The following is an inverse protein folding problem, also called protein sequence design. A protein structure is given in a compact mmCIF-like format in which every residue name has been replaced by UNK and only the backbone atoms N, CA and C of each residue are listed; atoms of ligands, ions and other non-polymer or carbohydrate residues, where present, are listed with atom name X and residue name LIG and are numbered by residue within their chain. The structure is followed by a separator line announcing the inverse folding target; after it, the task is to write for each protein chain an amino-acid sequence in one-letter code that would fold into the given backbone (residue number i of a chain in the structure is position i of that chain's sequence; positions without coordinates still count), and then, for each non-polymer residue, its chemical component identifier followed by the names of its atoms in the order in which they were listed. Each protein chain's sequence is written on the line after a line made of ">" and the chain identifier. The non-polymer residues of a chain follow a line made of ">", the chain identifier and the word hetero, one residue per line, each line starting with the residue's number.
data_IF_013010913712
#
_entry.id   IF_013010913712
#
_cell.length_a   1.000
_cell.length_b   1.000
_cell.length_c   1.000
_cell.angle_alpha   90.00
_cell.angle_beta   90.00
_cell.angle_gamma   90.00
#
_symmetry.space_group_name_H-M   'P 1'
#
loop_
_entity.id
_entity.type
_entity.pdbx_description
1 polymer ?
#
# COMPACT_ATOMS: atom_id res chain seq x y z
N UNK A 1 -18.23 32.46 -34.83
CA UNK A 1 -17.82 33.26 -33.51
C UNK A 1 -17.06 32.06 -31.92
N UNK A 2 -18.27 31.22 -31.93
CA UNK A 2 -18.43 30.20 -31.00
C UNK A 2 -17.92 29.23 -30.86
N UNK A 3 -16.63 28.77 -32.13
CA UNK A 3 -15.62 27.57 -32.17
C UNK A 3 -14.35 28.31 -32.23
N UNK A 4 -14.04 29.74 -32.22
CA UNK A 4 -12.83 30.25 -31.75
C UNK A 4 -12.80 30.85 -30.16
N UNK A 5 -13.49 30.98 -29.70
CA UNK A 5 -13.89 30.80 -28.49
C UNK A 5 -13.91 30.13 -27.41
N UNK A 6 -14.38 28.88 -27.72
CA UNK A 6 -14.39 27.57 -27.10
C UNK A 6 -12.68 27.17 -27.57
N UNK A 7 -12.25 27.49 -28.17
CA UNK A 7 -10.37 26.54 -28.33
C UNK A 7 -9.28 27.34 -27.51
N UNK A 8 -10.17 29.01 -27.35
CA UNK A 8 -8.84 29.64 -26.35
C UNK A 8 -9.05 29.58 -25.35
N UNK A 9 -10.42 29.31 -24.52
CA UNK A 9 -10.92 28.70 -23.30
C UNK A 9 -10.27 27.01 -23.23
N UNK A 10 -10.51 26.73 -23.97
CA UNK A 10 -9.98 24.78 -23.50
C UNK A 10 -8.65 25.07 -23.83
N UNK A 11 -7.99 25.84 -24.46
CA UNK A 11 -6.20 25.94 -24.13
C UNK A 11 -5.67 26.80 -22.97
N UNK A 12 -6.57 27.23 -22.37
CA UNK A 12 -6.12 28.01 -20.80
C UNK A 12 -6.45 26.69 -20.17
N UNK A 13 -7.27 26.27 -19.83
CA UNK A 13 -7.85 25.37 -18.69
C UNK A 13 -6.70 24.38 -19.33
N UNK A 14 -6.21 23.77 -19.98
CA UNK A 14 -5.21 22.78 -20.73
C UNK A 14 -4.23 23.11 -19.77
N UNK A 15 -3.45 24.14 -20.35
CA UNK A 15 -2.08 25.10 -19.84
C UNK A 15 -2.44 24.99 -17.76
N UNK A 16 -4.13 25.38 -17.34
CA UNK A 16 -3.45 25.38 -16.01
C UNK A 16 -3.20 24.05 -15.36
N UNK A 17 -3.97 23.16 -16.19
CA UNK A 17 -3.79 21.62 -15.71
C UNK A 17 -2.00 21.12 -16.11
N UNK A 18 -1.85 21.87 -16.75
CA UNK A 18 -0.20 21.33 -17.37
C UNK A 18 0.72 22.12 -16.00
N UNK A 19 0.09 23.21 -15.45
CA UNK A 19 0.96 24.08 -14.38
C UNK A 19 0.69 23.84 -13.29
N UNK A 20 -0.82 23.18 -12.98
CA UNK A 20 -0.66 22.03 -11.91
C UNK A 20 0.01 20.98 -11.40
N UNK A 21 -0.02 20.27 -12.80
CA UNK A 21 0.59 18.77 -12.39
C UNK A 21 2.01 19.15 -12.68
N UNK A 22 2.45 20.16 -13.36
CA UNK A 22 3.69 20.05 -13.15
C UNK A 22 4.44 20.77 -11.46
N UNK A 23 3.92 21.55 -10.70
CA UNK A 23 3.94 22.12 -9.57
C UNK A 23 3.42 20.62 -8.60
N UNK A 24 2.55 19.99 -8.66
CA UNK A 24 2.38 18.77 -8.10
C UNK A 24 3.80 17.92 -7.92
N UNK A 25 4.34 17.83 -9.34
CA UNK A 25 5.60 16.92 -9.57
C UNK A 25 6.58 17.22 -8.71
N UNK A 26 7.04 18.85 -8.75
CA UNK A 26 8.17 19.58 -7.79
C UNK A 26 7.93 19.20 -6.84
N UNK A 27 6.81 19.54 -5.60
CA UNK A 27 6.10 19.45 -5.04
C UNK A 27 6.83 18.44 -3.65
N UNK A 28 6.27 17.05 -5.24
CA UNK A 28 6.31 15.54 -4.39
C UNK A 28 7.63 15.34 -4.19
N UNK A 29 8.68 16.34 -4.48
CA UNK A 29 10.17 16.00 -4.51
C UNK A 29 10.61 16.93 -3.01
N UNK A 30 9.69 17.35 -2.41
CA UNK A 30 9.48 18.30 -1.28
C UNK A 30 8.90 17.66 -0.18
N UNK A 31 8.40 16.35 -0.32
CA UNK A 31 7.73 15.54 0.89
C UNK A 31 8.61 15.43 2.00
N UNK A 32 9.49 15.74 2.96
CA UNK A 32 9.98 15.76 4.21
C UNK A 32 9.84 17.32 4.30
N UNK A 33 9.61 18.11 3.79
CA UNK A 33 9.54 19.49 4.21
C UNK A 33 8.03 19.37 4.86
N UNK A 34 7.05 19.36 3.86
CA UNK A 34 5.51 19.59 4.66
C UNK A 34 4.83 18.29 4.15
N UNK A 35 3.89 17.60 5.41
CA UNK A 35 3.03 16.52 5.05
C UNK A 35 2.30 16.49 3.43
N UNK A 36 1.26 17.81 3.26
CA UNK A 36 0.80 18.14 2.09
C UNK A 36 1.81 17.72 0.88
N UNK A 37 3.01 18.62 0.60
CA UNK A 37 4.01 18.08 -0.12
C UNK A 37 4.19 16.49 -0.57
N UNK A 38 4.34 15.50 0.54
CA UNK A 38 4.49 14.44 0.66
C UNK A 38 2.90 13.45 0.09
N UNK A 39 1.75 13.87 0.28
CA UNK A 39 0.29 13.62 -0.37
C UNK A 39 0.91 13.72 -1.90
N UNK A 40 1.29 15.01 -2.39
CA UNK A 40 1.68 15.49 -3.79
C UNK A 40 2.64 13.83 -4.63
N UNK A 41 3.43 13.40 -3.79
CA UNK A 41 4.47 12.01 -4.11
C UNK A 41 3.12 11.21 -4.81
N UNK A 42 1.86 10.64 -4.22
CA UNK A 42 1.30 9.44 -3.94
C UNK A 42 0.93 9.37 -5.60
N UNK A 43 0.84 10.39 -6.71
CA UNK A 43 -0.08 10.27 -7.84
C UNK A 43 0.80 10.22 -8.92
N UNK A 44 2.36 9.44 -8.76
CA UNK A 44 3.26 9.91 -9.99
C UNK A 44 2.73 9.11 -10.78
N UNK A 45 1.59 7.92 -11.51
CA UNK A 45 1.30 7.32 -12.81
C UNK A 45 0.54 8.33 -13.41
N UNK A 46 -0.47 8.79 -12.69
CA UNK A 46 -1.13 9.66 -12.73
C UNK A 46 -0.76 10.72 -13.82
N UNK A 47 0.19 11.29 -12.77
CA UNK A 47 0.80 12.73 -13.51
C UNK A 47 1.24 12.12 -14.89
N UNK A 48 2.25 10.69 -14.83
CA UNK A 48 2.54 10.78 -16.40
C UNK A 48 1.95 10.42 -17.32
N UNK A 49 0.83 9.92 -16.87
CA UNK A 49 -0.36 9.83 -18.04
C UNK A 49 -1.21 10.92 -18.48
N UNK A 50 -1.21 11.94 -17.08
CA UNK A 50 -2.06 13.25 -17.87
C UNK A 50 -0.73 14.15 -18.54
N UNK A 51 0.56 14.09 -17.98
CA UNK A 51 1.60 15.16 -18.87
C UNK A 51 1.90 14.15 -20.23
N UNK A 52 1.64 12.84 -20.63
CA UNK A 52 1.66 12.16 -21.54
C UNK A 52 0.73 12.91 -22.63
N UNK A 53 -0.53 12.75 -22.10
CA UNK A 53 -1.84 13.12 -23.16
C UNK A 53 -1.55 14.14 -23.31
N UNK A 54 -1.42 15.90 -22.36
CA UNK A 54 -1.14 16.88 -22.43
C UNK A 54 -0.03 17.24 -23.79
N UNK A 55 0.93 16.41 -24.15
CA UNK A 55 2.44 16.41 -24.48
C UNK A 55 1.83 16.72 -25.99
N UNK A 56 1.06 14.93 -26.27
CA UNK A 56 0.41 14.34 -27.43
C UNK A 56 -0.82 15.45 -27.82
N UNK A 57 -1.64 16.13 -26.83
CA UNK A 57 -2.55 17.66 -27.66
C UNK A 57 -1.59 18.66 -27.97
N UNK A 58 -0.39 18.98 -26.82
CA UNK A 58 0.26 20.21 -27.65
C UNK A 58 1.22 20.05 -28.91
N UNK A 59 1.42 18.81 -29.34
CA UNK A 59 2.11 18.42 -30.82
C UNK A 59 1.11 19.22 -31.61
N UNK A 60 -0.38 18.32 -31.53
CA UNK A 60 -1.27 18.79 -32.40
C UNK A 60 -1.51 19.46 -32.97
N UNK A 61 -1.51 20.79 -31.82
CA UNK A 61 -1.41 22.31 -31.76
C UNK A 61 -0.38 23.18 -32.22
N UNK A 62 0.67 22.51 -32.20
CA UNK A 62 2.16 23.35 -32.79
C UNK A 62 2.64 23.51 -31.72
N UNK A 63 2.30 23.82 -30.62
CA UNK A 63 2.82 24.30 -29.17
C UNK A 63 4.43 23.81 -28.70
N UNK A 64 5.35 23.82 -29.37
CA UNK A 64 6.65 23.30 -28.83
C UNK A 64 7.04 22.94 -27.65
N UNK A 65 6.93 24.75 -27.11
CA UNK A 65 7.52 24.81 -25.54
C UNK A 65 6.61 24.24 -24.24
N UNK A 66 5.56 23.78 -24.88
CA UNK A 66 4.68 23.43 -23.64
C UNK A 66 4.60 21.94 -23.93
N UNK A 67 4.80 21.24 -25.22
CA UNK A 67 5.20 20.04 -25.74
C UNK A 67 6.48 19.51 -24.96
N UNK A 68 7.44 20.01 -25.02
CA UNK A 68 9.22 20.08 -24.52
C UNK A 68 8.49 20.10 -22.59
N UNK A 69 7.55 21.00 -22.30
CA UNK A 69 7.91 21.25 -20.80
C UNK A 69 6.69 19.44 -20.09
N UNK A 70 5.88 19.52 -21.13
CA UNK A 70 4.57 18.22 -20.78
C UNK A 70 5.68 16.97 -21.10
N UNK A 71 6.33 16.78 -22.16
CA UNK A 71 7.24 15.28 -22.11
C UNK A 71 8.49 15.58 -20.93
N UNK A 72 9.36 16.57 -20.69
CA UNK A 72 10.37 16.41 -19.99
C UNK A 72 9.53 16.18 -18.33
N UNK A 73 8.84 16.73 -18.00
CA UNK A 73 8.14 16.03 -16.38
C UNK A 73 6.92 15.00 -16.85
N UNK A 74 6.51 14.40 -17.79
CA UNK A 74 6.13 13.28 -18.01
C UNK A 74 7.48 12.03 -17.32
N UNK A 75 8.46 12.11 -18.00
CA UNK A 75 9.87 11.33 -17.99
C UNK A 75 9.96 11.46 -16.53
N UNK A 76 10.27 12.20 -16.14
CA UNK A 76 10.31 12.78 -14.68
C UNK A 76 9.56 11.86 -13.57
N UNK A 77 8.26 11.62 -13.80
CA UNK A 77 7.37 10.99 -13.34
C UNK A 77 7.41 9.22 -13.74
N UNK A 78 7.78 9.12 -15.21
CA UNK A 78 8.08 7.56 -15.91
C UNK A 78 9.27 7.47 -15.17
N UNK A 79 10.18 7.35 -14.56
CA UNK A 79 11.68 7.44 -13.80
C UNK A 79 11.68 6.93 -12.79
N UNK A 80 10.33 7.32 -12.06
CA UNK A 80 9.84 7.09 -10.42
C UNK A 80 8.86 6.26 -11.00
N UNK A 81 8.45 5.77 -11.99
CA UNK A 81 7.46 4.48 -11.86
C UNK A 81 8.09 3.18 -12.78
N UNK A 82 8.74 3.57 -13.46
CA UNK A 82 9.39 2.43 -14.25
C UNK A 82 10.23 0.91 -13.46
N UNK A 83 10.84 1.47 -12.53
CA UNK A 83 11.02 0.32 -11.14
C UNK A 83 9.85 -0.73 -11.31
N UNK A 84 8.75 -0.29 -11.20
CA UNK A 84 7.44 -0.96 -11.20
C UNK A 84 6.62 -1.46 -12.59
N UNK A 85 7.77 -1.11 -13.51
CA UNK A 85 7.74 -1.93 -15.26
C UNK A 85 7.23 -3.29 -14.67
N UNK A 86 6.04 -3.95 -15.27
CA UNK A 86 6.39 -5.78 -15.50
C UNK A 86 7.00 -5.93 -16.84
N UNK A 87 8.54 -6.07 -16.10
CA UNK A 87 9.89 -6.71 -17.03
C UNK A 87 9.69 -8.26 -16.36
N UNK A 88 9.54 -8.58 -15.33
CA UNK A 88 9.73 -9.90 -14.45
C UNK A 88 9.05 -10.60 -14.62
N UNK A 89 8.94 -11.65 -16.01
CA UNK A 89 7.89 -13.09 -15.23
C UNK A 89 8.49 -13.75 -14.35
N UNK A 90 8.16 -13.82 -12.70
CA UNK A 90 8.23 -14.55 -11.52
C UNK A 90 7.90 -16.04 -12.67
N UNK A 91 8.30 -16.99 -12.71
CA UNK A 91 7.78 -18.35 -13.35
C UNK A 91 7.71 -18.74 -11.78
N UNK A 92 6.38 -19.31 -11.41
CA UNK A 92 5.62 -20.26 -10.20
C UNK A 92 6.32 -21.32 -10.65
N UNK A 93 7.24 -21.76 -10.12
CA UNK A 93 7.86 -23.13 -9.81
C UNK A 93 6.89 -23.70 -8.65
N UNK A 94 6.11 -24.33 -8.95
CA UNK A 94 5.12 -24.78 -7.67
C UNK A 94 6.05 -25.77 -6.95
N UNK A 95 6.68 -25.34 -5.79
CA UNK A 95 7.33 -26.08 -4.42
C UNK A 95 6.22 -26.23 -3.47
N UNK A 96 6.39 -27.27 -2.96
CA UNK A 96 5.87 -28.13 -1.81
C UNK A 96 6.36 -27.70 -0.74
N UNK A 97 7.19 -26.60 -0.77
CA UNK A 97 7.56 -25.82 0.53
C UNK A 97 7.04 -24.32 0.19
N UNK A 98 5.71 -23.95 -0.86
CA UNK A 98 5.57 -22.36 -0.50
C UNK A 98 4.56 -21.90 0.68
N UNK A 99 4.55 -20.90 1.40
CA UNK A 99 4.05 -19.93 2.25
C UNK A 99 2.76 -19.07 1.59
N UNK A 100 1.84 -18.99 1.67
CA UNK A 100 1.13 -18.13 1.00
C UNK A 100 0.47 -17.17 2.08
N UNK A 101 0.86 -16.34 1.87
CA UNK A 101 0.14 -14.84 3.18
C UNK A 101 -0.81 -13.80 1.91
N UNK A 102 -1.53 -13.62 2.79
CA UNK A 102 -3.37 -13.42 2.27
C UNK A 102 -3.40 -11.75 3.18
N UNK A 103 -3.10 -10.73 2.73
CA UNK A 103 -3.21 -9.74 3.65
C UNK A 103 -4.60 -8.79 3.07
N UNK A 104 -5.93 -8.49 3.95
CA UNK A 104 -6.85 -7.50 3.47
C UNK A 104 -7.09 -6.64 4.58
N UNK A 105 -6.95 -4.99 4.02
CA UNK A 105 -7.86 -3.88 4.83
C UNK A 105 -9.52 -4.50 4.80
N UNK A 106 -10.35 -5.00 5.54
CA UNK A 106 -11.64 -5.01 5.20
C UNK A 106 -12.59 -3.78 5.03
N UNK A 107 -12.01 -2.73 5.29
CA UNK A 107 -12.83 -1.46 4.95
C UNK A 107 -14.02 -1.81 6.46
N UNK A 108 -13.89 -1.05 7.59
CA UNK A 108 -14.98 -1.20 8.55
C UNK A 108 -16.42 -1.01 8.18
N UNK A 109 -16.89 -0.47 7.05
CA UNK A 109 -18.13 -0.02 6.26
C UNK A 109 -18.45 -1.32 5.20
N UNK A 110 -17.58 -2.14 4.89
CA UNK A 110 -18.03 -3.02 4.74
C UNK A 110 -18.88 -3.92 5.26
N UNK A 111 -19.81 -4.20 4.21
CA UNK A 111 -21.11 -5.69 4.56
C UNK A 111 -20.62 -6.90 3.59
N UNK A 112 -19.64 -6.94 2.69
CA UNK A 112 -19.70 -7.95 1.63
C UNK A 112 -18.91 -9.31 2.56
N UNK A 113 -19.34 -9.85 3.70
CA UNK A 113 -18.59 -10.34 3.96
C UNK A 113 -18.76 -11.95 3.69
N UNK A 114 -19.52 -12.26 2.50
CA UNK A 114 -19.26 -13.60 1.59
C UNK A 114 -18.27 -13.43 0.46
N UNK A 115 -18.19 -12.51 0.02
CA UNK A 115 -17.33 -12.30 -0.61
C UNK A 115 -15.60 -12.17 0.00
N UNK A 116 -15.39 -11.74 1.22
CA UNK A 116 -14.01 -11.51 1.45
C UNK A 116 -14.02 -12.99 2.36
N UNK A 117 -15.30 -13.56 2.73
CA UNK A 117 -15.17 -15.52 2.65
C UNK A 117 -14.73 -16.17 1.57
N UNK A 118 -15.13 -16.16 0.77
CA UNK A 118 -14.95 -16.99 -0.93
C UNK A 118 -13.45 -16.10 -1.28
N UNK A 119 -13.00 -15.14 -1.07
CA UNK A 119 -11.32 -14.52 -1.01
C UNK A 119 -10.30 -15.50 -0.08
N UNK A 120 -10.86 -15.44 1.11
CA UNK A 120 -10.06 -16.72 2.01
C UNK A 120 -9.90 -18.12 1.73
N UNK A 121 -11.03 -18.39 1.88
CA UNK A 121 -11.20 -19.89 0.85
C UNK A 121 -10.53 -20.34 -0.30
N UNK A 122 -11.23 -19.64 -1.32
CA UNK A 122 -10.28 -19.60 -2.57
C UNK A 122 -8.95 -19.47 -2.26
N UNK A 123 -8.14 -18.62 -1.68
CA UNK A 123 -6.97 -18.35 -1.50
C UNK A 123 -6.15 -19.52 -0.74
N UNK A 124 -7.08 -19.86 0.58
CA UNK A 124 -6.53 -21.07 0.99
C UNK A 124 -4.87 -20.30 2.36
N UNK A 125 -4.71 -19.36 3.08
CA UNK A 125 -3.63 -18.98 3.01
C UNK A 125 -2.72 -19.40 4.16
N UNK A 126 -1.86 -19.94 4.20
CA UNK A 126 -1.11 -20.51 5.41
C UNK A 126 -0.67 -19.06 6.53
N UNK A 127 -0.99 -17.72 6.13
CA UNK A 127 -1.48 -16.58 7.27
C UNK A 127 -2.01 -15.77 6.73
N UNK A 128 -2.92 -15.22 7.45
CA UNK A 128 -4.39 -14.31 7.18
C UNK A 128 -3.82 -13.24 7.96
N UNK A 129 -3.44 -12.41 7.53
CA UNK A 129 -3.36 -10.56 7.99
C UNK A 129 -4.57 -9.66 7.53
N UNK A 130 -5.30 -8.98 8.87
CA UNK A 130 -6.28 -8.71 8.16
C UNK A 130 -6.60 -6.89 9.04
N UNK A 131 -6.49 -6.43 8.22
CA UNK A 131 -6.40 -4.99 9.25
C UNK A 131 -8.00 -4.31 8.98
N UNK A 132 -8.42 -3.16 9.78
CA UNK A 132 -9.76 -2.52 10.20
C UNK A 132 -10.62 -3.97 10.66
N UNK A 133 -10.74 -4.62 11.34
CA UNK A 133 -11.54 -5.82 11.74
C UNK A 133 -12.09 -5.20 12.83
N UNK A 134 -13.49 -4.91 12.36
CA UNK A 134 -14.59 -5.00 13.43
C UNK A 134 -15.14 -5.88 14.08
N UNK A 135 -15.82 -5.31 14.98
CA UNK A 135 -16.83 -6.20 16.01
C UNK A 135 -17.93 -7.22 14.90
N UNK A 136 -18.71 -6.72 13.62
CA UNK A 136 -19.25 -7.11 12.91
C UNK A 136 -18.20 -7.78 12.03
N UNK A 137 -17.15 -7.77 11.69
CA UNK A 137 -16.41 -8.55 11.00
C UNK A 137 -16.03 -9.82 11.93
N UNK A 138 -15.63 -9.92 13.10
CA UNK A 138 -15.40 -10.75 14.21
C UNK A 138 -15.70 -11.31 13.96
N UNK A 139 -17.42 -11.16 14.48
CA UNK A 139 -18.55 -12.43 14.26
C UNK A 139 -18.99 -13.07 13.20
N UNK A 140 -18.76 -12.25 11.92
CA UNK A 140 -18.60 -13.05 10.61
C UNK A 140 -18.04 -13.69 9.89
N UNK A 141 -16.42 -13.58 10.87
CA UNK A 141 -15.78 -14.69 10.18
C UNK A 141 -14.88 -15.29 11.44
N UNK A 142 -15.98 -16.07 12.24
CA UNK A 142 -15.49 -16.41 13.34
C UNK A 142 -15.40 -17.91 13.29
N UNK A 143 -16.34 -18.41 12.61
CA UNK A 143 -15.82 -19.78 11.87
C UNK A 143 -15.02 -19.81 10.88
N UNK A 144 -14.17 -19.14 10.22
CA UNK A 144 -13.00 -18.88 9.83
C UNK A 144 -12.00 -18.84 10.24
N UNK A 145 -12.47 -18.25 11.44
CA UNK A 145 -10.86 -18.24 12.04
C UNK A 145 -10.33 -19.16 12.71
N UNK A 146 -11.58 -19.93 13.43
CA UNK A 146 -11.36 -20.74 13.90
C UNK A 146 -10.75 -21.80 13.36
N UNK A 147 -10.71 -22.21 11.83
CA UNK A 147 -9.71 -22.90 11.31
C UNK A 147 -8.31 -22.40 11.19
N UNK A 148 -8.03 -21.41 11.77
CA UNK A 148 -6.25 -21.20 12.43
C UNK A 148 -5.84 -21.43 13.84
N UNK A 149 -5.39 -22.21 13.96
CA UNK A 149 -5.26 -22.33 15.21
C UNK A 149 -4.32 -21.19 16.07
N UNK A 150 -3.28 -20.73 15.54
CA UNK A 150 -2.40 -19.60 15.76
C UNK A 150 -3.21 -18.06 15.84
N UNK A 151 -3.78 -17.51 16.49
CA UNK A 151 -4.08 -16.03 16.74
C UNK A 151 -3.67 -15.36 16.84
N UNK A 152 -3.58 -13.80 16.73
CA UNK A 152 -3.51 -12.71 17.82
C UNK A 152 -4.31 -11.31 17.14
N UNK A 153 -4.96 -10.98 17.95
CA UNK A 153 -6.08 -10.06 17.34
C UNK A 153 -5.47 -8.75 18.51
N UNK A 154 -4.94 -7.84 18.07
CA UNK A 154 -5.00 -5.86 18.78
C UNK A 154 -5.95 -5.06 18.13
N UNK A 155 -7.07 -4.98 19.51
CA UNK A 155 -7.42 -3.79 19.43
C UNK A 155 -7.04 -2.22 18.81
N UNK A 156 -7.50 -1.56 18.76
CA UNK A 156 -7.41 -0.37 18.67
C UNK A 156 -8.36 0.74 18.44
N UNK A 157 -8.38 2.10 18.99
CA UNK A 157 -9.21 2.81 18.80
C UNK A 157 -8.60 3.92 17.12
N UNK A 158 -9.58 4.07 16.19
CA UNK A 158 -9.72 4.67 14.98
C UNK A 158 -10.42 6.31 15.32
N UNK A 159 -9.69 7.13 15.56
CA UNK A 159 -10.13 8.92 15.57
C UNK A 159 -10.39 8.90 13.90
N UNK A 160 -11.73 8.92 13.50
CA UNK A 160 -11.92 9.64 12.43
C UNK A 160 -12.49 11.24 12.94
N UNK A 161 -11.82 12.59 12.62
CA UNK A 161 -11.81 13.33 13.16
C UNK A 161 -11.76 14.27 11.57
N UNK A 162 -13.85 14.31 11.72
CA UNK A 162 -13.95 15.23 10.96
C UNK A 162 -14.54 16.36 11.98
N UNK A 163 -14.89 17.62 12.02
CA UNK A 163 -15.13 18.56 13.05
C UNK A 163 -16.47 18.60 13.93
N UNK A 164 -16.98 17.60 14.01
CA UNK A 164 -18.53 17.42 14.07
C UNK A 164 -18.74 16.18 14.72
N UNK A 165 -18.05 14.80 14.58
CA UNK A 165 -18.49 14.07 15.12
C UNK A 165 -17.08 12.78 15.33
N UNK A 166 -17.08 12.87 16.43
CA UNK A 166 -15.84 12.09 17.04
C UNK A 166 -16.17 11.08 17.50
N UNK A 167 -16.47 9.83 16.10
CA UNK A 167 -16.88 8.64 16.50
C UNK A 167 -15.57 7.75 17.27
N UNK A 168 -15.48 7.22 18.62
CA UNK A 168 -14.33 6.17 18.92
C UNK A 168 -14.80 5.00 18.02
N UNK A 169 -14.08 3.81 17.38
CA UNK A 169 -14.69 3.10 17.05
C UNK A 169 -13.19 2.19 17.28
N UNK A 170 -13.58 0.65 17.90
CA UNK A 170 -12.79 -0.23 17.94
C UNK A 170 -12.60 -1.05 17.03
N UNK A 171 -11.50 -0.80 16.28
CA UNK A 171 -11.26 -1.51 15.36
C UNK A 171 -10.04 -2.96 15.77
N UNK A 172 -9.48 -3.76 14.66
CA UNK A 172 -8.54 -4.53 15.38
C UNK A 172 -7.53 -4.94 13.90
N UNK A 173 -6.18 -5.03 14.08
CA UNK A 173 -5.21 -5.56 13.31
C UNK A 173 -5.27 -7.08 13.48
N UNK A 174 -5.62 -7.93 13.02
CA UNK A 174 -5.00 -9.83 13.61
C UNK A 174 -4.20 -10.42 12.50
N UNK A 175 -3.38 -11.24 13.05
CA UNK A 175 -2.93 -12.52 12.16
C UNK A 175 -3.40 -13.57 12.79
N UNK A 176 -3.56 -14.33 11.82
CA UNK A 176 -3.86 -15.51 11.95
C UNK A 176 -3.08 -16.70 11.22
N UNK A 177 -2.83 -17.86 11.45
CA UNK A 177 -2.00 -18.44 11.11
C UNK A 177 -2.21 -20.02 11.07
N UNK A 178 -1.98 -21.01 10.07
CA UNK A 178 -2.06 -22.34 10.53
C UNK A 178 -0.69 -22.76 11.40
N UNK A 179 0.67 -22.25 10.63
CA UNK A 179 2.07 -22.33 11.41
C UNK A 179 2.43 -21.67 12.68
N UNK A 180 2.39 -22.71 13.76
CA UNK A 180 2.83 -22.18 14.91
C UNK A 180 3.77 -20.98 15.08
N UNK A 181 3.44 -19.97 15.90
CA UNK A 181 3.92 -18.74 16.14
C UNK A 181 4.10 -18.08 17.41
N UNK A 182 5.24 -17.28 17.78
CA UNK A 182 5.61 -16.75 18.90
C UNK A 182 5.37 -14.96 18.71
N UNK A 183 4.75 -14.59 19.59
CA UNK A 183 4.58 -12.87 19.44
C UNK A 183 5.70 -12.54 19.98
N UNK A 184 6.15 -11.53 19.24
CA UNK A 184 7.72 -10.93 19.48
C UNK A 184 7.70 -9.61 19.04
N UNK A 185 6.45 -8.72 18.88
CA UNK A 185 6.16 -7.54 19.44
C UNK A 185 4.87 -7.37 19.11
N UNK A 186 4.41 -6.16 19.98
CA UNK A 186 3.06 -5.67 19.90
C UNK A 186 3.32 -4.42 19.99
N UNK A 187 3.85 -2.98 19.29
CA UNK A 187 3.98 -2.21 19.57
C UNK A 187 2.83 -0.66 19.64
N UNK A 188 2.56 -0.64 20.50
CA UNK A 188 0.99 0.71 20.91
C UNK A 188 1.54 1.81 20.93
N UNK A 189 1.26 3.09 19.92
CA UNK A 189 2.16 4.58 20.38
C UNK A 189 1.15 4.93 21.34
N UNK A 190 1.77 5.70 22.20
CA UNK A 190 1.16 5.90 23.27
C UNK A 190 -0.05 7.85 22.67
N UNK A 191 0.65 7.96 21.17
CA UNK A 191 0.16 9.52 20.30
C UNK A 191 -0.80 8.71 19.18
N UNK A 192 -0.86 7.26 19.19
CA UNK A 192 -1.62 6.74 18.06
C UNK A 192 -1.84 5.51 18.22
N UNK A 193 -3.13 4.69 18.43
CA UNK A 193 -3.15 3.69 19.15
C UNK A 193 -3.51 2.64 18.31
N UNK A 194 -2.90 2.64 16.73
CA UNK A 194 -3.02 1.93 15.50
C UNK A 194 -1.62 0.78 16.24
N UNK A 195 -1.69 -0.31 16.41
CA UNK A 195 -0.29 -0.90 16.32
C UNK A 195 -0.03 -1.86 15.06
N UNK A 196 1.62 -1.64 15.28
CA UNK A 196 1.91 -3.63 14.73
C UNK A 196 1.80 -4.60 15.32
N UNK A 197 2.22 -5.56 14.42
CA UNK A 197 1.97 -6.94 15.17
C UNK A 197 3.17 -7.81 14.21
N UNK A 198 4.28 -8.38 15.08
CA UNK A 198 5.09 -8.84 14.85
C UNK A 198 5.03 -10.40 15.58
N UNK A 199 5.17 -11.26 14.70
CA UNK A 199 5.40 -12.48 15.01
C UNK A 199 6.31 -13.67 14.34
N UNK A 200 6.83 -14.27 14.98
CA UNK A 200 7.97 -14.91 14.48
C UNK A 200 7.00 -16.50 14.44
N UNK A 201 7.39 -17.02 13.48
CA UNK A 201 6.29 -18.26 12.37
C UNK A 201 7.31 -19.22 12.49
N UNK A 202 7.27 -21.13 12.79
CA UNK A 202 7.85 -21.90 12.53
C UNK A 202 7.78 -23.00 10.98
N UNK A 203 7.96 -23.25 10.44
CA UNK A 203 7.42 -23.57 9.05
C UNK A 203 8.60 -25.12 8.77
N UNK A 204 8.28 -26.10 8.90
CA UNK A 204 9.76 -27.15 8.78
C UNK A 204 10.34 -26.69 10.22
N UNK A 205 11.86 -26.72 9.70
CA UNK A 205 12.54 -26.70 10.40
C UNK A 205 13.50 -25.52 10.54
N UNK A 206 12.65 -24.31 10.08
CA UNK A 206 13.11 -22.82 9.70
C UNK A 206 12.06 -22.04 10.20
N UNK A 207 12.43 -20.54 10.72
CA UNK A 207 11.95 -20.01 11.18
C UNK A 207 11.88 -18.44 10.10
N UNK A 208 11.34 -17.59 10.65
CA UNK A 208 10.88 -16.52 10.14
C UNK A 208 9.79 -15.37 10.08
N UNK A 209 9.60 -14.41 9.94
CA UNK A 209 9.01 -13.20 11.25
C UNK A 209 7.72 -12.56 10.06
N UNK A 210 6.77 -12.22 10.42
CA UNK A 210 5.70 -11.82 9.36
C UNK A 210 6.14 -10.39 10.08
N UNK A 211 5.68 -9.46 9.93
CA UNK A 211 4.77 -7.55 10.21
C UNK A 211 3.78 -7.99 10.34
N UNK A 212 2.31 -7.89 10.28
CA UNK A 212 1.25 -7.49 10.03
C UNK A 212 1.28 -5.40 10.48
N UNK A 213 0.76 -4.63 9.93
CA UNK A 213 0.94 -3.63 9.44
C UNK A 213 -0.43 -3.23 9.10
N UNK A 214 -1.04 -1.87 9.86
CA UNK A 214 -1.81 -0.64 9.12
C UNK A 214 -1.18 0.56 9.79
N UNK A 215 -0.58 1.48 8.92
CA UNK A 215 -0.01 2.80 9.51
C UNK A 215 -1.25 3.59 9.51
N UNK A 216 -1.00 4.57 9.98
CA UNK A 216 -1.81 5.69 10.17
C UNK A 216 -1.99 6.62 8.72
N UNK A 217 -3.01 6.49 8.43
CA UNK A 217 -3.68 7.53 7.38
C UNK A 217 -2.74 8.70 7.28
N UNK A 218 -2.36 9.50 6.48
CA UNK A 218 -1.34 11.19 6.43
C UNK A 218 -2.97 12.26 6.73
N UNK A 219 -3.53 11.83 7.14
CA UNK A 219 -4.75 12.67 7.02
C UNK A 219 -4.05 14.23 7.67
N UNK A 220 -3.58 14.73 7.95
CA UNK A 220 -2.93 16.03 8.11
C UNK A 220 -1.86 16.13 9.33
N UNK A 221 -1.15 17.07 9.36
CA UNK A 221 0.17 16.97 10.09
C UNK A 221 0.64 15.54 11.13
N UNK A 222 -0.45 16.02 12.10
CA UNK A 222 -0.23 14.89 13.33
C UNK A 222 -0.54 13.63 12.94
N UNK A 223 -1.43 12.85 11.86
CA UNK A 223 -1.43 11.85 11.69
C UNK A 223 -0.16 11.44 10.38
N UNK A 224 0.40 12.24 10.00
CA UNK A 224 1.21 11.88 9.22
C UNK A 224 2.82 11.73 9.58
N UNK A 225 3.22 12.86 10.80
CA UNK A 225 4.20 12.48 11.93
C UNK A 225 3.56 10.98 12.70
N UNK A 226 2.39 10.80 12.98
CA UNK A 226 2.26 9.47 13.77
C UNK A 226 2.65 8.28 12.63
N UNK A 227 2.73 8.35 11.22
CA UNK A 227 2.57 7.31 10.39
C UNK A 227 4.14 7.18 10.33
N UNK A 228 5.05 8.27 10.27
CA UNK A 228 6.31 8.33 10.10
C UNK A 228 7.08 8.02 11.10
N UNK A 229 6.64 8.28 12.76
CA UNK A 229 7.08 7.15 13.70
C UNK A 229 6.76 6.11 13.56
N UNK A 230 5.70 5.74 13.50
CA UNK A 230 5.56 4.11 12.81
C UNK A 230 6.48 3.24 11.96
N UNK A 231 6.80 3.74 11.04
CA UNK A 231 7.88 3.62 9.99
C UNK A 231 9.42 3.68 10.88
N UNK A 232 9.46 4.41 11.29
CA UNK A 232 10.79 4.65 12.22
C UNK A 232 11.20 3.40 13.02
N UNK A 233 9.53 3.03 13.66
CA UNK A 233 9.94 2.14 15.02
C UNK A 233 10.33 0.65 14.99
N UNK A 234 9.45 0.66 13.45
CA UNK A 234 9.80 -0.62 12.83
C UNK A 234 10.61 -1.51 12.24
N UNK A 235 11.37 0.19 11.16
CA UNK A 235 12.87 -0.20 10.92
C UNK A 235 13.82 -0.89 12.11
N UNK A 236 13.54 0.16 13.66
CA UNK A 236 13.92 -0.93 14.96
C UNK A 236 13.77 -2.19 15.02
N UNK A 237 12.96 -2.50 15.08
CA UNK A 237 11.97 -3.82 15.68
C UNK A 237 12.80 -4.54 14.22
N UNK A 238 12.93 -4.24 12.86
CA UNK A 238 13.31 -4.86 11.87
C UNK A 238 14.72 -5.50 12.30
N UNK A 239 15.67 -4.46 12.37
CA UNK A 239 17.05 -4.49 12.43
C UNK A 239 17.34 -5.40 13.93
N UNK A 240 16.62 -5.28 14.72
CA UNK A 240 16.61 -6.11 15.71
C UNK A 240 16.47 -7.53 15.95
N UNK A 241 15.34 -8.07 14.59
CA UNK A 241 15.31 -9.40 13.86
C UNK A 241 16.22 -9.50 13.24
N UNK A 242 16.50 -11.25 13.89
CA UNK A 242 17.72 -11.64 13.02
C UNK A 242 17.25 -12.76 12.10
N UNK A 243 16.11 -13.04 11.95
CA UNK A 243 15.24 -14.48 11.16
C UNK A 243 14.70 -13.21 10.09
N UNK A 244 14.96 -14.57 8.82
CA UNK A 244 13.85 -13.99 7.52
C UNK A 244 12.95 -13.21 7.94
N UNK A 245 12.94 -12.02 7.48
CA UNK A 245 11.06 -11.34 7.77
C UNK A 245 10.78 -10.57 6.79
N UNK A 246 9.10 -10.83 6.70
CA UNK A 246 8.22 -10.17 5.67
C UNK A 246 7.41 -8.65 6.51
N UNK A 247 7.33 -8.04 6.16
CA UNK A 247 6.31 -6.96 6.47
C UNK A 247 5.18 -6.87 5.26
N UNK A 248 3.50 -7.24 5.26
CA UNK A 248 2.50 -7.03 4.73
C UNK A 248 1.64 -6.33 5.72
N UNK A 249 1.05 -5.70 4.76
CA UNK A 249 -0.18 -4.68 5.36
C UNK A 249 -0.62 -3.34 4.25
N UNK A 250 -1.69 -2.39 5.28
CA UNK A 250 -1.83 -1.35 4.62
C UNK A 250 -0.62 -0.42 5.18
N UNK A 251 0.23 0.70 4.49
CA UNK A 251 1.11 1.37 4.79
C UNK A 251 0.78 2.59 4.97
N UNK A 252 -0.02 2.88 4.42
CA UNK A 252 -1.11 4.47 4.05
C UNK A 252 0.09 5.10 3.47
N UNK A 253 1.11 4.99 2.63
CA UNK A 253 2.12 5.27 1.40
C UNK A 253 2.43 5.05 0.46
N UNK A 254 2.63 5.47 -0.45
CA UNK A 254 3.27 4.82 -1.88
C UNK A 254 4.68 5.22 -1.68
N UNK A 255 5.15 4.23 -2.98
CA UNK A 255 6.68 4.19 -3.02
C UNK A 255 7.19 5.17 -3.21
N UNK A 256 6.67 5.84 -3.82
CA UNK A 256 7.33 7.69 -4.39
C UNK A 256 7.30 8.37 -3.20
N UNK A 257 7.00 8.22 -1.99
CA UNK A 257 7.13 9.41 -1.28
C UNK A 257 8.86 8.84 -0.44
N UNK A 258 9.01 10.16 0.01
CA UNK A 258 10.27 10.26 0.22
C UNK A 258 10.30 9.27 2.16
N UNK A 259 9.32 8.91 2.45
CA UNK A 259 9.76 8.30 3.73
C UNK A 259 9.54 6.66 3.49
N UNK A 260 8.66 6.36 2.28
CA UNK A 260 8.53 5.00 1.99
C UNK A 260 10.12 4.74 1.59
N UNK A 261 10.58 5.52 0.76
CA UNK A 261 12.12 5.32 0.30
C UNK A 261 12.94 4.95 1.18
N UNK A 262 13.41 6.22 2.36
CA UNK A 262 14.14 6.03 3.62
C UNK A 262 13.87 4.84 4.45
N UNK A 263 12.51 4.78 4.39
CA UNK A 263 12.13 2.87 4.63
C UNK A 263 12.62 1.91 4.60
N UNK A 264 12.71 1.80 3.20
CA UNK A 264 13.51 1.07 2.38
C UNK A 264 14.91 1.04 2.76
N UNK A 265 15.20 1.64 2.74
CA UNK A 265 16.79 2.12 2.42
C UNK A 265 16.99 1.75 3.73
N UNK A 266 16.90 1.99 5.11
CA UNK A 266 17.17 1.58 6.71
C UNK A 266 16.44 0.27 7.10
N UNK A 267 15.54 -0.52 6.52
CA UNK A 267 15.34 -1.74 6.72
C UNK A 267 15.83 -2.50 5.95
N UNK A 268 16.60 -1.90 5.07
CA UNK A 268 17.48 -3.11 4.06
C UNK A 268 16.07 -4.30 2.97
N UNK A 269 15.00 -4.34 3.14
CA UNK A 269 14.01 -4.79 2.59
C UNK A 269 13.43 -4.70 1.32
N UNK A 270 12.95 -5.63 0.25
CA UNK A 270 12.70 -5.39 -0.96
C UNK A 270 11.53 -5.55 -1.56
N UNK A 271 10.86 -4.11 -1.88
CA UNK A 271 9.83 -4.16 -2.17
C UNK A 271 9.46 -5.48 -3.64
N UNK A 272 8.62 -6.19 -2.89
CA UNK A 272 8.57 -7.28 -3.90
C UNK A 272 7.57 -7.03 -5.29
N UNK A 273 6.94 -5.57 -5.03
CA UNK A 273 6.54 -5.45 -6.71
C UNK A 273 7.41 -4.95 -7.41
N UNK A 274 8.58 -4.17 -7.11
CA UNK A 274 9.62 -3.98 -8.12
C UNK A 274 9.67 -5.29 -9.52
N UNK A 275 9.99 -4.47 -10.67
CA UNK A 275 9.87 -5.31 -12.06
C UNK A 275 8.28 -6.54 -11.81
N UNK A 276 7.70 -6.14 -10.94
CA UNK A 276 6.41 -7.16 -11.57
C UNK A 276 5.00 -5.99 -11.71
N UNK A 277 4.77 -5.02 -11.12
CA UNK A 277 4.00 -4.06 -11.54
C UNK A 277 3.76 -3.09 -10.43
N UNK A 278 2.84 -1.86 -10.55
CA UNK A 278 2.23 -0.78 -9.70
C UNK A 278 1.74 -1.44 -8.81
N UNK A 279 0.82 -2.15 -9.10
CA UNK A 279 -0.36 -2.94 -8.03
C UNK A 279 -0.94 -1.69 -7.30
N UNK A 280 -1.79 -0.75 -8.09
CA UNK A 280 -2.66 0.08 -7.26
C UNK A 280 -3.98 -0.76 -6.16
N UNK A 281 -3.98 -0.30 -5.30
CA UNK A 281 -4.91 -1.07 -4.18
C UNK A 281 -6.10 0.08 -3.66
N UNK A 282 -5.47 1.14 -3.44
CA UNK A 282 -6.65 2.22 -3.64
C UNK A 282 -6.77 3.59 -4.45
N UNK A 283 -7.93 4.01 -3.99
CA UNK A 283 -9.22 3.62 -3.99
C UNK A 283 -9.73 2.42 -4.76
N UNK A 284 -10.31 1.53 -4.74
CA UNK A 284 -10.68 0.82 -5.95
C UNK A 284 -12.21 1.54 -6.52
N UNK A 285 -13.16 1.88 -5.59
CA UNK A 285 -14.24 2.82 -6.41
C UNK A 285 -13.61 3.85 -7.45
N UNK A 286 -12.43 4.32 -7.40
CA UNK A 286 -12.19 5.32 -8.63
C UNK A 286 -10.86 5.15 -9.11
N UNK A 287 -11.42 3.90 -10.29
CA UNK A 287 -9.77 3.47 -10.75
C UNK A 287 -8.82 4.30 -11.05
N UNK A 288 -9.30 5.40 -11.70
CA UNK A 288 -8.20 6.37 -12.42
C UNK A 288 -7.06 6.93 -11.54
N UNK A 289 -7.75 7.19 -10.11
CA UNK A 289 -6.79 7.40 -9.19
C UNK A 289 -6.67 6.66 -7.92
N UNK A 290 -6.27 5.67 -8.60
CA UNK A 290 -5.90 4.07 -7.64
C UNK A 290 -4.33 4.42 -7.31
N UNK A 291 -3.80 4.10 -6.23
CA UNK A 291 -2.56 4.20 -5.47
C UNK A 291 -2.33 3.00 -4.83
N UNK A 292 -0.76 2.53 -4.89
CA UNK A 292 -0.37 1.28 -4.03
C UNK A 292 0.04 1.67 -2.69
N UNK A 293 -0.92 1.76 -2.24
CA UNK A 293 -0.97 1.77 -0.83
C UNK A 293 -0.74 0.59 0.45
N UNK A 294 -1.28 -0.60 0.30
CA UNK A 294 -0.93 -1.72 0.63
C UNK A 294 0.66 -2.30 0.28
N UNK A 295 1.25 -3.16 0.70
CA UNK A 295 3.09 -3.36 0.51
C UNK A 295 2.88 -4.50 0.95
N UNK A 296 3.79 -5.91 0.30
CA UNK A 296 4.28 -6.79 1.00
C UNK A 296 6.18 -6.51 0.79
N UNK A 297 6.73 -6.46 1.66
CA UNK A 297 8.12 -6.36 1.73
C UNK A 297 8.53 -7.40 2.33
N UNK A 298 9.62 -7.86 2.01
CA UNK A 298 10.85 -8.94 1.92
C UNK A 298 12.29 -8.98 2.43
N UNK A 299 13.10 -9.51 3.23
CA UNK A 299 14.13 -9.67 3.61
C UNK A 299 15.16 -10.54 2.05
N UNK A 300 16.03 -9.96 2.00
CA UNK A 300 16.68 -11.07 1.13
C UNK A 300 17.16 -12.84 1.12
N UNK A 301 16.65 -13.12 2.27
CA UNK A 301 16.69 -14.49 2.34
C UNK A 301 15.48 -14.84 2.05
N UNK A 302 14.13 -14.56 1.76
CA UNK A 302 12.84 -15.04 1.54
C UNK A 302 12.83 -14.82 -0.49
N UNK A 303 12.34 -16.09 -0.68
CA UNK A 303 12.26 -16.21 -2.10
C UNK A 303 11.22 -15.82 -2.62
N UNK A 304 10.85 -14.77 -3.12
CA UNK A 304 9.48 -14.06 -3.27
C UNK A 304 9.21 -15.68 -5.07
N UNK A 305 7.83 -16.41 -5.17
CA UNK A 305 7.08 -17.01 -6.34
C UNK A 305 6.25 -16.06 -7.17
N UNK A 306 5.26 -15.71 -6.73
CA UNK A 306 4.37 -14.57 -6.64
C UNK A 306 3.69 -13.25 -6.14
N UNK A 307 3.18 -12.50 -6.45
CA UNK A 307 3.02 -11.22 -5.80
C UNK A 307 1.88 -11.08 -6.97
N UNK A 308 0.40 -10.99 -6.00
CA UNK A 308 -0.45 -10.66 -7.19
C UNK A 308 -1.62 -9.82 -6.19
N UNK A 309 -2.40 -8.86 -6.81
CA UNK A 309 -3.75 -8.41 -6.16
C UNK A 309 -4.79 -9.81 -6.32
N UNK A 310 -5.67 -9.44 -5.18
CA UNK A 310 -6.51 -10.46 -4.89
C UNK A 310 -7.89 -9.87 -6.19
N UNK A 311 -9.00 -10.78 -5.66
CA UNK A 311 -10.11 -9.97 -6.42
C UNK A 311 -10.53 -8.85 -5.49
N UNK A 312 -12.19 -8.16 -6.46
CA UNK A 312 -12.65 -7.50 -5.17
C UNK A 312 -13.47 -8.49 -4.41
N UNK A 313 -13.52 -7.46 -2.86
CA UNK A 313 -14.64 -8.87 -2.17
C UNK A 313 -15.34 -7.25 -1.50
N UNK A 314 -15.38 -6.18 -1.69
CA UNK A 314 -16.43 -4.98 -1.22
C UNK A 314 -15.87 -3.97 -0.97
N UNK A 315 -14.61 -3.86 -0.19
CA UNK A 315 -13.92 -3.07 0.36
C UNK A 315 -13.24 -1.71 -0.58
N UNK A 316 -12.51 -0.79 0.01
CA UNK A 316 -11.86 0.26 -1.01
C UNK A 316 -10.58 0.41 -1.18
N UNK A 317 -10.11 -1.20 -0.27
CA UNK A 317 -8.98 -1.67 -0.96
C UNK A 317 -8.87 -2.83 -1.54
N UNK A 318 -7.90 -3.55 -2.40
CA UNK A 318 -7.78 -5.02 -2.87
C UNK A 318 -6.67 -5.34 -2.40
N UNK A 319 -7.16 -6.76 -1.65
CA UNK A 319 -6.31 -7.69 -0.94
C UNK A 319 -4.63 -8.28 -1.62
N UNK A 320 -3.76 -8.18 -0.98
CA UNK A 320 -2.30 -8.77 -1.98
C UNK A 320 -2.50 -10.29 -0.98
N UNK A 321 -1.91 -10.91 -2.39
CA UNK A 321 -1.50 -12.34 -2.19
C UNK A 321 0.06 -12.60 -2.50
N UNK A 322 0.91 -12.75 -1.41
CA UNK A 322 2.15 -13.15 -1.13
C UNK A 322 2.56 -15.51 -1.52
N UNK A 323 3.20 -15.32 -2.09
CA UNK A 323 3.91 -17.06 -2.38
C UNK A 323 5.48 -16.47 -2.52
N UNK A 324 5.45 -17.41 -1.31
CA UNK A 324 7.56 -17.14 -0.91
C UNK A 324 7.77 -18.62 -0.43
N UNK A 325 9.21 -18.81 -0.54
CA UNK A 325 10.06 -20.12 0.71
C UNK A 325 10.87 -19.32 0.96
N UNK A 326 11.02 -19.78 2.29
CA UNK A 326 12.90 -19.46 3.29
C UNK A 326 13.91 -20.26 2.13
N UNK A 327 14.79 -19.33 2.05
CA UNK A 327 16.29 -19.69 1.64
C UNK A 327 17.26 -20.78 1.97
#
# INVERSE_FOLDING_TARGET
>A
MNSVFGKHFMDKILIYILTLVVILTVFGFLGKSWWVFDLMSHFRVQYFAALSFLGIFFIKERKWRKTFLAFAFALVNFSLVLPYGGMVNIVAQADQSEIKILSMNLDYKNASYQAARSVIDTTNPSVLVLQELSADWDAQLEDIFSKFPHSIKRPYNSFYRFPEFIKKRKLSLGIFSHLPFEVITVEEFSDNPIPYIGVRLKFKEKQFSVFGVHLTSPMGKVRTEARNKQLGSLVYEIQKNNQPTIIVGDFNITPWSPYFKDFIQRSELLDTRKGLGVYPTWPKQIFPLMIPIDHGLVSSDIKLHSFNRGPNFGSDHLPLILNFSIS
#
